data_IF_945605280530
#
_entry.id   IF_945605280530
#
_cell.length_a   1.000
_cell.length_b   1.000
_cell.length_c   1.000
_cell.angle_alpha   90.00
_cell.angle_beta   90.00
_cell.angle_gamma   90.00
#
_symmetry.space_group_name_H-M   'P 1'
#
loop_
_entity.id
_entity.type
_entity.pdbx_description
1 polymer ?
#
# COMPACT_ATOMS: atom_id res chain seq x y z
N UNK A 1 54.22 17.35 -68.47
CA UNK A 1 52.75 17.50 -68.37
C UNK A 1 51.94 16.03 -67.79
N UNK A 2 52.70 15.55 -66.36
CA UNK A 2 52.48 13.93 -66.12
C UNK A 2 50.73 14.24 -64.71
N UNK A 3 49.66 14.25 -65.69
CA UNK A 3 48.65 14.22 -64.14
C UNK A 3 48.91 13.08 -63.47
N UNK A 4 48.61 13.85 -61.96
CA UNK A 4 48.26 13.49 -61.08
C UNK A 4 46.86 12.64 -60.57
N UNK A 5 46.78 11.30 -60.16
CA UNK A 5 45.34 10.85 -59.73
C UNK A 5 44.74 11.59 -58.49
N UNK A 6 43.80 12.50 -59.05
CA UNK A 6 42.95 12.97 -57.82
C UNK A 6 42.45 11.39 -56.99
N UNK A 7 42.87 11.50 -55.83
CA UNK A 7 42.39 10.44 -54.96
C UNK A 7 40.95 10.90 -54.59
N UNK A 8 39.80 9.90 -54.79
CA UNK A 8 38.40 10.34 -53.67
C UNK A 8 38.35 9.85 -52.58
N UNK A 9 38.52 10.77 -51.73
CA UNK A 9 38.06 10.21 -50.40
C UNK A 9 36.79 9.93 -50.54
N UNK A 10 36.66 9.00 -49.95
CA UNK A 10 35.14 8.42 -49.75
C UNK A 10 34.76 8.91 -48.56
N UNK A 11 33.53 9.29 -48.48
CA UNK A 11 32.58 10.01 -47.55
C UNK A 11 32.25 9.39 -46.35
N UNK A 12 33.32 9.08 -45.27
CA UNK A 12 33.34 8.29 -44.04
C UNK A 12 31.49 8.30 -43.56
N UNK A 13 31.22 6.52 -43.61
CA UNK A 13 30.05 6.60 -43.38
C UNK A 13 29.74 6.23 -41.88
N UNK A 14 30.46 6.99 -41.01
CA UNK A 14 30.04 7.56 -40.02
C UNK A 14 28.98 8.08 -39.56
N UNK A 15 27.85 8.05 -39.25
CA UNK A 15 26.57 9.27 -38.77
C UNK A 15 27.03 10.20 -37.95
N UNK A 16 26.11 11.29 -38.49
CA UNK A 16 27.01 12.14 -37.41
C UNK A 16 26.10 12.29 -36.10
N UNK A 17 27.05 12.27 -35.01
CA UNK A 17 26.44 12.41 -33.49
C UNK A 17 25.77 13.28 -33.42
N UNK A 18 24.54 12.69 -32.37
CA UNK A 18 23.17 13.32 -31.99
C UNK A 18 23.84 14.88 -31.24
N UNK A 19 23.58 15.93 -31.51
CA UNK A 19 23.73 17.41 -30.97
C UNK A 19 23.69 17.18 -29.07
N UNK A 20 24.78 17.80 -28.86
CA UNK A 20 24.56 18.00 -27.18
C UNK A 20 23.23 18.10 -26.90
N UNK A 21 22.67 19.51 -27.35
CA UNK A 21 21.06 19.37 -26.61
C UNK A 21 20.15 17.84 -26.69
N UNK A 22 20.41 17.34 -27.78
CA UNK A 22 19.38 15.98 -28.07
C UNK A 22 19.73 14.82 -26.89
N UNK A 23 21.09 14.91 -26.54
CA UNK A 23 21.68 14.09 -25.64
C UNK A 23 21.05 14.20 -24.24
N UNK A 24 21.15 15.83 -24.21
CA UNK A 24 20.96 16.27 -22.77
C UNK A 24 18.97 15.92 -22.52
N UNK A 25 18.48 16.51 -23.47
CA UNK A 25 17.05 15.96 -23.19
C UNK A 25 16.67 14.53 -23.54
N UNK A 26 17.39 14.08 -23.99
CA UNK A 26 17.04 12.38 -24.07
C UNK A 26 17.79 11.89 -22.08
N UNK A 27 18.50 12.22 -21.63
CA UNK A 27 18.63 12.07 -20.56
C UNK A 27 17.74 12.63 -19.25
N UNK A 28 17.76 13.87 -19.67
CA UNK A 28 16.47 14.18 -18.76
C UNK A 28 15.00 13.38 -19.22
N UNK A 29 14.46 12.81 -20.45
CA UNK A 29 13.98 11.83 -20.31
C UNK A 29 13.90 10.32 -19.35
N UNK A 30 15.19 10.09 -19.32
CA UNK A 30 15.68 8.66 -18.57
C UNK A 30 15.65 8.84 -17.53
N UNK A 31 16.37 10.07 -16.92
CA UNK A 31 16.20 10.58 -15.41
C UNK A 31 14.53 10.58 -14.46
N UNK A 32 13.48 11.60 -15.16
CA UNK A 32 12.80 11.34 -15.23
C UNK A 32 11.55 10.44 -14.94
N UNK A 33 11.95 9.49 -16.26
CA UNK A 33 11.19 7.71 -16.39
C UNK A 33 11.67 7.12 -15.55
N UNK A 34 13.09 7.28 -14.74
CA UNK A 34 13.29 6.34 -13.55
C UNK A 34 12.69 6.59 -12.43
N UNK A 35 13.07 8.63 -11.74
CA UNK A 35 12.33 8.51 -10.73
C UNK A 35 11.23 8.24 -10.67
N UNK A 36 10.00 8.65 -11.85
CA UNK A 36 8.58 8.54 -11.64
C UNK A 36 8.93 6.35 -11.27
N UNK A 37 9.42 5.24 -12.47
CA UNK A 37 9.45 4.34 -12.16
C UNK A 37 10.12 3.87 -10.68
N UNK A 38 10.41 4.11 -10.47
CA UNK A 38 11.42 4.21 -8.82
C UNK A 38 10.52 4.86 -7.80
N UNK A 39 9.52 5.65 -7.73
CA UNK A 39 8.38 6.23 -7.20
C UNK A 39 7.06 4.98 -6.75
N UNK A 40 7.09 4.37 -8.52
CA UNK A 40 5.76 3.53 -8.01
C UNK A 40 6.53 2.07 -7.53
N UNK A 41 7.71 1.66 -7.40
CA UNK A 41 8.47 0.61 -7.37
C UNK A 41 8.74 0.49 -5.69
N UNK A 42 8.96 1.97 -4.93
CA UNK A 42 8.79 2.05 -3.79
C UNK A 42 7.56 2.02 -3.07
N UNK A 43 6.10 2.68 -3.76
CA UNK A 43 5.05 2.36 -3.07
C UNK A 43 4.26 0.53 -3.18
N UNK A 44 4.47 0.69 -4.64
CA UNK A 44 4.13 -0.70 -4.69
C UNK A 44 4.88 -1.97 -4.26
N UNK A 45 5.84 -2.27 -3.89
CA UNK A 45 6.96 -2.71 -2.83
C UNK A 45 6.34 -2.78 -1.30
N UNK A 46 6.14 -1.40 -1.01
CA UNK A 46 5.59 -1.31 0.39
C UNK A 46 4.13 -1.98 0.63
N UNK A 47 3.38 -1.47 -0.01
CA UNK A 47 1.58 -2.15 -0.37
C UNK A 47 1.46 -3.63 -0.71
N UNK A 48 2.14 -4.06 -1.19
CA UNK A 48 2.09 -5.17 -1.63
C UNK A 48 2.26 -6.42 -0.71
N UNK A 49 3.02 -5.68 0.54
CA UNK A 49 3.45 -6.44 2.01
C UNK A 49 2.32 -6.06 3.15
N UNK A 50 1.99 -4.84 2.47
CA UNK A 50 1.31 -4.25 3.70
C UNK A 50 -0.25 -4.88 3.39
N UNK A 51 -1.08 -4.45 2.56
CA UNK A 51 -1.94 -4.97 2.16
C UNK A 51 -2.33 -6.29 1.62
N UNK A 52 -1.26 -6.29 0.23
CA UNK A 52 -1.42 -7.73 -0.52
C UNK A 52 -1.14 -9.05 -0.39
N UNK A 53 -0.31 -9.58 0.75
CA UNK A 53 0.27 -10.39 0.96
C UNK A 53 -1.06 -10.89 2.47
N UNK A 54 -1.75 -11.68 1.76
CA UNK A 54 -3.04 -12.46 2.76
C UNK A 54 -3.51 -13.55 2.36
N UNK A 55 -2.72 -14.27 0.99
CA UNK A 55 -3.52 -15.49 0.50
C UNK A 55 -2.35 -16.82 1.05
N UNK A 56 -3.51 -17.72 1.53
CA UNK A 56 -3.13 -18.85 1.94
C UNK A 56 -1.95 -19.28 0.89
N UNK A 57 -1.97 -19.25 -0.52
CA UNK A 57 -1.14 -19.70 -1.07
C UNK A 57 -0.42 -18.59 -1.58
N UNK A 58 1.26 -19.08 -2.12
CA UNK A 58 2.49 -18.33 -2.49
C UNK A 58 2.07 -18.14 -3.81
N UNK A 59 1.34 -18.46 -4.67
CA UNK A 59 1.00 -18.09 -6.30
C UNK A 59 0.28 -16.95 -6.38
N UNK A 60 -0.80 -16.78 -5.70
CA UNK A 60 -1.49 -15.94 -5.28
C UNK A 60 -1.19 -14.43 -4.61
N UNK A 61 -0.53 -14.62 -3.83
CA UNK A 61 0.61 -13.62 -2.87
C UNK A 61 1.43 -12.71 -3.91
N UNK A 62 2.33 -13.87 -4.44
CA UNK A 62 3.36 -13.16 -5.92
C UNK A 62 2.15 -12.79 -7.03
N UNK A 63 1.01 -13.36 -7.69
CA UNK A 63 0.42 -12.43 -8.41
C UNK A 63 0.34 -11.16 -7.81
N UNK A 64 -0.36 -10.64 -6.71
CA UNK A 64 -0.43 -9.75 -5.68
C UNK A 64 0.42 -8.69 -5.62
N UNK A 65 1.82 -9.05 -5.64
CA UNK A 65 2.75 -8.30 -5.91
C UNK A 65 3.31 -8.27 -6.47
N UNK A 66 3.07 -8.81 -7.71
CA UNK A 66 3.00 -8.57 -9.56
C UNK A 66 2.16 -7.28 -10.03
N UNK A 67 0.65 -7.05 -9.28
CA UNK A 67 -0.06 -6.59 -9.34
C UNK A 67 0.29 -5.35 -8.29
N UNK A 68 0.61 -5.12 -7.69
CA UNK A 68 0.94 -3.42 -7.33
C UNK A 68 2.15 -2.88 -7.75
N UNK A 69 3.28 -3.96 -8.19
CA UNK A 69 4.45 -3.78 -8.75
C UNK A 69 4.21 -3.15 -10.51
N UNK A 70 2.62 -3.59 -11.01
CA UNK A 70 2.49 -3.18 -12.18
C UNK A 70 2.61 -1.67 -12.84
N UNK A 71 2.29 -0.52 -12.25
CA UNK A 71 2.70 0.58 -12.24
C UNK A 71 3.93 1.12 -12.19
N UNK A 72 4.69 0.13 -11.91
CA UNK A 72 6.37 0.51 -11.77
C UNK A 72 6.72 -0.27 -13.25
N UNK A 73 6.55 -1.47 -13.47
CA UNK A 73 6.45 -2.13 -14.66
C UNK A 73 6.29 -1.34 -16.58
N UNK A 74 4.81 -0.66 -15.66
CA UNK A 74 4.54 0.21 -16.79
C UNK A 74 5.21 0.94 -17.48
N UNK A 75 5.78 1.96 -16.21
CA UNK A 75 6.67 2.80 -16.22
C UNK A 75 7.94 2.83 -16.98
N UNK A 76 8.80 1.72 -16.41
CA UNK A 76 9.95 0.91 -17.38
C UNK A 76 9.47 0.55 -18.54
N UNK A 77 8.31 -0.26 -18.62
CA UNK A 77 8.35 -0.55 -19.73
C UNK A 77 8.15 0.83 -21.27
N UNK A 78 7.54 1.79 -20.95
CA UNK A 78 7.26 3.12 -21.37
C UNK A 78 8.48 3.65 -21.45
N UNK A 79 9.74 3.66 -20.38
CA UNK A 79 10.87 4.47 -20.89
C UNK A 79 11.75 3.63 -22.02
N UNK A 80 11.63 2.06 -21.99
CA UNK A 80 12.59 1.06 -22.45
C UNK A 80 12.00 1.35 -24.01
N UNK A 81 10.64 1.63 -24.42
CA UNK A 81 10.42 2.30 -25.72
C UNK A 81 10.11 2.79 -26.19
N UNK A 82 10.26 4.86 -25.50
CA UNK A 82 11.15 5.93 -25.59
C UNK A 82 12.18 5.45 -25.87
N UNK A 83 12.81 4.46 -25.48
CA UNK A 83 14.48 4.39 -25.98
C UNK A 83 14.91 3.67 -27.06
N UNK A 84 13.91 2.71 -27.15
CA UNK A 84 13.76 2.10 -28.24
C UNK A 84 13.11 2.53 -29.18
N UNK A 85 12.45 3.43 -29.66
CA UNK A 85 11.35 4.02 -30.74
C UNK A 85 10.80 5.19 -30.30
N UNK A 86 12.12 6.27 -30.39
CA UNK A 86 11.77 7.35 -29.19
C UNK A 86 10.57 8.43 -30.14
N UNK A 87 10.52 7.96 -31.41
CA UNK A 87 9.13 8.92 -31.76
C UNK A 87 7.99 8.25 -31.40
N UNK A 88 7.66 6.83 -31.87
CA UNK A 88 6.95 6.23 -31.61
C UNK A 88 6.65 6.03 -30.06
N UNK A 89 7.14 5.34 -29.20
CA UNK A 89 7.42 5.42 -27.69
C UNK A 89 7.00 7.05 -27.09
N UNK A 90 7.49 8.04 -27.47
CA UNK A 90 7.26 9.56 -27.13
C UNK A 90 5.92 10.01 -27.06
N UNK A 91 5.18 9.01 -28.69
CA UNK A 91 3.35 9.57 -28.86
C UNK A 91 2.83 8.70 -27.81
N UNK A 92 3.15 7.51 -27.90
CA UNK A 92 2.48 6.18 -27.19
C UNK A 92 2.57 7.12 -25.81
N UNK A 93 3.71 7.21 -24.93
CA UNK A 93 3.84 7.88 -23.44
C UNK A 93 2.89 9.26 -23.23
N UNK A 94 2.62 10.12 -24.22
CA UNK A 94 1.95 11.09 -24.63
C UNK A 94 0.27 11.01 -24.30
N UNK A 95 0.20 9.94 -25.08
CA UNK A 95 -1.22 9.27 -24.99
C UNK A 95 -1.45 8.64 -23.97
N UNK A 96 -1.04 7.87 -22.98
CA UNK A 96 -0.98 6.88 -22.57
C UNK A 96 -1.57 8.51 -21.07
N UNK A 97 -0.01 9.03 -20.45
CA UNK A 97 -0.02 10.08 -19.66
C UNK A 97 -1.28 11.14 -19.85
N UNK A 98 -1.58 11.35 -21.11
CA UNK A 98 -2.50 12.04 -21.33
C UNK A 98 -4.45 11.63 -20.87
N UNK A 99 -4.48 10.29 -21.46
CA UNK A 99 -5.61 9.40 -21.40
C UNK A 99 -6.13 9.21 -19.91
N UNK A 100 -4.29 8.52 -18.84
CA UNK A 100 -4.77 8.52 -17.58
C UNK A 100 -5.00 9.63 -16.78
N UNK A 101 -4.59 10.94 -16.95
CA UNK A 101 -5.21 12.16 -16.30
C UNK A 101 -6.35 12.32 -16.65
N UNK A 102 -6.90 12.26 -17.45
CA UNK A 102 -8.35 12.75 -18.32
C UNK A 102 -9.14 11.68 -17.13
N UNK A 103 -9.08 10.28 -17.02
CA UNK A 103 -9.65 9.45 -15.96
C UNK A 103 -9.60 9.36 -14.62
N UNK A 104 -8.03 9.95 -14.24
CA UNK A 104 -7.89 10.39 -12.67
C UNK A 104 -8.74 11.79 -12.08
N UNK A 105 -8.62 12.46 -13.20
CA UNK A 105 -9.51 13.89 -12.82
C UNK A 105 -11.34 13.38 -13.28
N UNK A 106 -11.30 12.89 -13.78
CA UNK A 106 -12.91 12.49 -13.92
C UNK A 106 -13.39 11.36 -12.73
N UNK A 107 -12.33 10.77 -12.28
CA UNK A 107 -12.90 9.96 -10.79
C UNK A 107 -13.15 10.92 -9.71
N UNK A 108 -12.64 12.38 -9.98
CA UNK A 108 -12.70 13.54 -8.52
C UNK A 108 -14.01 13.91 -9.39
N UNK A 109 -14.98 14.20 -8.00
CA UNK A 109 -16.00 15.25 -8.15
C UNK A 109 -15.18 16.67 -7.81
N UNK A 110 -15.21 17.06 -9.26
CA UNK A 110 -14.20 18.70 -9.10
C UNK A 110 -14.87 19.41 -8.30
N UNK A 111 -16.18 19.44 -7.68
CA UNK A 111 -16.50 20.18 -7.01
C UNK A 111 -16.25 20.13 -5.40
N UNK A 112 -15.68 18.60 -5.19
CA UNK A 112 -15.30 18.28 -3.76
C UNK A 112 -13.91 18.11 -3.61
N UNK A 113 -13.42 17.79 -4.78
CA UNK A 113 -11.85 17.10 -4.93
C UNK A 113 -10.69 18.36 -4.37
N UNK A 114 -10.30 17.83 -3.02
CA UNK A 114 -9.12 18.73 -2.34
C UNK A 114 -8.08 19.27 -4.02
N UNK A 115 -7.49 20.68 -3.53
CA UNK A 115 -6.80 21.45 -3.83
C UNK A 115 -5.56 20.21 -4.69
N UNK A 116 -5.32 19.62 -3.94
CA UNK A 116 -4.00 18.89 -4.09
C UNK A 116 -4.29 17.67 -4.91
N UNK A 117 -5.46 17.01 -5.47
CA UNK A 117 -5.43 16.02 -6.07
C UNK A 117 -5.70 16.53 -7.36
N UNK A 118 -6.41 17.96 -7.91
CA UNK A 118 -6.22 18.55 -8.75
C UNK A 118 -4.88 18.40 -9.47
N UNK A 119 -3.70 19.29 -8.63
CA UNK A 119 -2.37 19.35 -8.75
C UNK A 119 -1.88 18.15 -9.25
N UNK A 120 -2.37 16.88 -8.43
CA UNK A 120 -1.41 15.54 -8.86
C UNK A 120 -1.90 15.48 -10.23
N UNK A 121 -3.41 15.34 -10.47
CA UNK A 121 -4.26 14.90 -11.83
C UNK A 121 -3.25 15.45 -13.04
N UNK A 122 -2.91 17.06 -12.69
CA UNK A 122 -2.57 17.99 -13.57
C UNK A 122 -0.81 17.90 -13.92
N UNK A 123 -0.14 17.39 -13.07
CA UNK A 123 0.70 17.29 -12.44
C UNK A 123 1.54 15.61 -13.38
N UNK A 124 0.59 14.72 -13.33
CA UNK A 124 0.70 13.46 -13.99
C UNK A 124 0.43 13.51 -15.23
N UNK A 125 -0.78 14.53 -15.81
CA UNK A 125 -0.77 15.09 -16.90
C UNK A 125 0.26 15.11 -17.65
N UNK A 126 0.22 16.15 -17.41
CA UNK A 126 2.12 17.01 -17.79
C UNK A 126 3.03 16.65 -17.62
N UNK A 127 2.92 15.29 -17.03
CA UNK A 127 4.43 14.79 -16.40
C UNK A 127 4.60 13.77 -17.97
N UNK A 128 3.34 13.32 -18.28
CA UNK A 128 3.03 12.71 -19.52
C UNK A 128 3.57 13.06 -20.43
N UNK A 129 2.53 14.02 -20.86
CA UNK A 129 3.14 15.20 -22.24
C UNK A 129 4.56 15.57 -22.36
N UNK A 130 5.18 16.13 -21.36
CA UNK A 130 6.94 16.76 -21.13
C UNK A 130 7.55 15.27 -21.34
N UNK A 131 7.73 14.24 -20.57
CA UNK A 131 8.52 13.15 -21.18
C UNK A 131 8.07 12.54 -22.41
N UNK A 132 6.40 12.57 -22.60
CA UNK A 132 6.68 12.35 -24.39
C UNK A 132 7.23 12.80 -25.29
N UNK A 133 7.03 14.56 -25.42
CA UNK A 133 8.40 15.22 -26.12
C UNK A 133 9.85 15.43 -25.70
N UNK A 134 10.13 14.54 -24.77
CA UNK A 134 11.52 14.75 -24.50
C UNK A 134 12.10 13.46 -25.09
N UNK A 135 11.12 12.21 -25.11
CA UNK A 135 11.52 11.40 -25.73
C UNK A 135 11.46 11.61 -27.42
N UNK A 136 10.76 12.17 -28.06
CA UNK A 136 10.51 12.32 -29.57
C UNK A 136 11.95 12.95 -29.91
N UNK A 137 12.45 13.78 -29.32
CA UNK A 137 13.59 14.86 -29.96
C UNK A 137 14.89 14.06 -28.96
N UNK A 138 14.86 13.96 -27.91
CA UNK A 138 15.91 13.55 -27.12
C UNK A 138 16.33 12.08 -27.21
N UNK A 139 17.93 11.75 -27.37
CA UNK A 139 18.78 10.66 -27.77
C UNK A 139 20.47 10.59 -26.87
N UNK A 140 20.05 9.61 -25.79
CA UNK A 140 21.34 9.80 -24.73
C UNK A 140 22.61 9.01 -25.58
N UNK A 141 23.16 8.98 -25.50
CA UNK A 141 24.75 8.78 -26.33
C UNK A 141 25.56 7.56 -25.86
N UNK A 142 24.79 7.53 -24.67
CA UNK A 142 25.68 5.66 -23.77
C UNK A 142 24.16 5.06 -23.90
N UNK A 143 23.55 4.30 -24.73
CA UNK A 143 22.24 3.54 -24.46
C UNK A 143 22.52 2.93 -23.99
N UNK A 144 23.49 2.05 -23.69
CA UNK A 144 23.66 0.66 -22.86
C UNK A 144 23.36 0.96 -21.05
N UNK A 145 24.05 2.25 -21.02
CA UNK A 145 23.78 2.69 -19.45
C UNK A 145 22.38 3.29 -19.56
N UNK A 146 21.69 3.51 -20.31
CA UNK A 146 20.59 4.23 -20.01
C UNK A 146 19.07 3.74 -20.21
N UNK A 147 19.39 2.44 -21.51
CA UNK A 147 18.75 1.02 -20.61
C UNK A 147 18.67 0.51 -19.69
N UNK A 148 20.14 0.50 -19.05
CA UNK A 148 20.38 -0.07 -17.49
C UNK A 148 19.89 0.38 -16.06
N UNK A 149 20.09 1.90 -16.87
CA UNK A 149 19.46 2.65 -15.25
C UNK A 149 17.78 2.63 -15.34
N UNK A 150 17.18 2.74 -16.76
CA UNK A 150 15.53 2.88 -16.85
C UNK A 150 15.27 1.51 -15.90
N UNK A 151 15.70 0.22 -16.29
CA UNK A 151 14.81 -0.88 -15.84
C UNK A 151 15.70 -1.01 -14.33
N UNK A 152 17.03 -1.25 -14.24
CA UNK A 152 18.41 -1.20 -13.34
C UNK A 152 17.64 -0.55 -11.59
N UNK A 153 17.27 0.56 -11.86
CA UNK A 153 17.16 1.65 -10.56
C UNK A 153 15.75 0.78 -9.86
N UNK A 154 14.81 1.20 -10.65
CA UNK A 154 13.45 0.82 -10.30
C UNK A 154 13.56 -0.74 -9.75
N UNK A 155 14.40 -1.46 -10.26
CA UNK A 155 14.26 -3.15 -9.84
C UNK A 155 15.00 -2.84 -8.45
N UNK A 156 16.26 -2.27 -8.55
CA UNK A 156 16.80 -2.47 -7.45
C UNK A 156 16.22 -1.39 -6.06
N UNK A 157 15.51 -0.48 -6.20
CA UNK A 157 14.59 0.16 -5.55
C UNK A 157 13.17 -1.22 -4.61
N UNK A 158 12.86 -1.78 -6.10
CA UNK A 158 11.55 -2.75 -5.75
C UNK A 158 12.44 -3.64 -4.23
N UNK A 159 13.61 -4.28 -4.79
CA UNK A 159 13.95 -5.13 -4.18
C UNK A 159 14.79 -4.67 -2.75
N UNK A 160 15.15 -3.37 -2.47
CA UNK A 160 15.49 -2.94 -1.01
C UNK A 160 14.47 -2.48 -0.60
N UNK A 161 13.12 -2.01 -1.11
CA UNK A 161 12.50 -1.60 0.03
C UNK A 161 10.87 -2.60 0.04
N UNK A 162 11.36 -3.76 -0.71
CA UNK A 162 10.72 -4.40 -0.63
C UNK A 162 11.08 -6.03 0.25
N UNK A 163 12.45 -5.55 0.80
CA UNK A 163 12.97 -6.53 1.51
C UNK A 163 12.61 -6.70 3.23
N UNK A 164 12.36 -5.86 3.88
CA UNK A 164 12.01 -5.59 5.14
C UNK A 164 10.72 -6.04 5.19
N UNK A 165 9.36 -5.43 4.41
CA UNK A 165 8.16 -6.00 4.32
C UNK A 165 8.02 -7.52 4.19
N UNK A 166 8.75 -7.64 3.22
CA UNK A 166 9.16 -9.11 2.51
C UNK A 166 9.27 -10.35 3.66
N UNK A 167 10.43 -9.45 4.61
CA UNK A 167 10.89 -10.68 5.62
C UNK A 167 10.00 -10.86 7.26
N UNK A 168 9.46 -9.21 7.06
CA UNK A 168 8.14 -9.09 7.77
C UNK A 168 6.89 -10.67 8.11
N UNK A 169 6.56 -9.91 6.49
CA UNK A 169 5.22 -11.20 6.45
C UNK A 169 5.71 -12.65 6.50
N UNK A 170 7.18 -12.82 6.14
CA UNK A 170 7.69 -14.14 6.11
C UNK A 170 8.15 -14.59 7.73
N UNK A 171 8.19 -13.99 8.33
CA UNK A 171 8.06 -14.26 9.77
C UNK A 171 6.79 -14.38 10.94
N UNK A 172 6.00 -13.81 10.26
CA UNK A 172 4.32 -13.85 10.95
C UNK A 172 3.93 -15.13 11.10
N UNK A 173 3.88 -14.87 13.00
CA UNK A 173 2.94 -16.01 13.16
C UNK A 173 1.48 -16.44 12.81
N UNK A 174 1.30 -17.21 12.25
CA UNK A 174 -0.34 -17.72 12.44
C UNK A 174 -0.42 -19.45 12.88
N UNK A 175 -0.90 -19.50 14.18
CA UNK A 175 -0.69 -20.41 14.95
C UNK A 175 -1.76 -21.49 15.10
N UNK A 176 -1.67 -22.28 13.60
CA UNK A 176 -2.52 -23.28 12.92
C UNK A 176 -3.93 -23.13 12.74
N UNK A 177 -4.38 -21.76 12.56
CA UNK A 177 -5.83 -21.23 11.89
C UNK A 177 -6.70 -21.70 13.33
N UNK A 178 -5.88 -21.16 13.92
CA UNK A 178 -7.15 -21.00 15.56
C UNK A 178 -7.61 -19.56 15.59
N UNK A 179 -8.60 -19.18 15.25
CA UNK A 179 -9.80 -18.15 15.08
C UNK A 179 -11.12 -18.54 16.10
N UNK A 180 -10.81 -18.88 17.28
CA UNK A 180 -11.71 -18.89 18.37
C UNK A 180 -11.80 -17.92 19.24
N UNK A 181 -12.11 -17.56 20.27
CA UNK A 181 -12.18 -16.47 21.09
C UNK A 181 -10.52 -16.24 22.04
N UNK A 182 -10.40 -15.54 21.64
CA UNK A 182 -8.86 -15.13 22.71
C UNK A 182 -8.91 -14.82 23.86
N UNK A 183 -8.67 -14.82 24.93
CA UNK A 183 -8.28 -14.55 26.01
C UNK A 183 -6.82 -13.49 26.07
N UNK A 184 -7.00 -12.61 26.60
CA UNK A 184 -5.35 -11.62 26.62
C UNK A 184 -5.37 -10.81 27.51
N UNK A 185 -4.27 -11.01 28.24
CA UNK A 185 -4.33 -10.02 29.60
C UNK A 185 -2.98 -8.75 28.76
N UNK A 186 -3.77 -7.41 28.99
CA UNK A 186 -3.12 -6.33 28.64
C UNK A 186 -1.49 -5.95 29.24
N UNK A 187 -0.77 -5.85 28.43
CA UNK A 187 0.49 -4.83 29.75
C UNK A 187 0.24 -4.19 31.10
N UNK A 188 -1.47 -3.98 30.88
CA UNK A 188 -1.36 -2.76 32.22
C UNK A 188 -2.31 -4.02 33.04
N UNK A 189 -2.49 -5.03 32.65
CA UNK A 189 -3.26 -6.56 33.77
C UNK A 189 -4.16 -6.49 33.43
N UNK A 190 -5.33 -5.97 32.20
CA UNK A 190 -6.42 -6.11 32.32
C UNK A 190 -6.60 -7.46 31.30
N UNK A 191 -7.36 -8.28 31.97
CA UNK A 191 -7.70 -9.28 30.85
C UNK A 191 -9.06 -9.16 29.77
N UNK A 192 -9.49 -9.26 28.65
CA UNK A 192 -10.59 -9.27 27.76
C UNK A 192 -10.15 -10.25 26.98
N UNK A 193 -11.63 -10.83 26.82
CA UNK A 193 -11.82 -12.03 25.61
C UNK A 193 -12.73 -11.33 24.32
N UNK A 194 -11.42 -11.42 23.77
CA UNK A 194 -11.45 -11.32 22.11
C UNK A 194 -12.54 -12.21 21.11
N UNK A 195 -13.42 -11.68 20.24
CA UNK A 195 -14.70 -12.71 19.94
C UNK A 195 -13.65 -13.29 18.79
N UNK A 196 -13.49 -14.40 18.31
CA UNK A 196 -13.47 -15.39 17.62
C UNK A 196 -13.81 -14.78 16.19
N UNK A 197 -13.29 -15.37 15.05
CA UNK A 197 -13.83 -15.49 13.52
C UNK A 197 -15.43 -15.10 13.55
N UNK A 198 -15.68 -13.94 12.29
CA UNK A 198 -17.30 -14.34 12.76
C UNK A 198 -17.74 -12.78 11.99
N UNK A 199 -19.15 -11.95 12.65
CA UNK A 199 -19.66 -11.00 11.57
C UNK A 199 -18.62 -10.08 11.74
N UNK A 200 -17.21 -9.85 12.82
CA UNK A 200 -16.14 -8.84 12.70
C UNK A 200 -14.92 -9.30 11.73
N UNK A 201 -15.53 -9.94 11.19
CA UNK A 201 -14.14 -10.71 10.17
C UNK A 201 -14.87 -10.51 8.49
N UNK A 202 -15.20 -10.01 8.02
CA UNK A 202 -15.99 -9.85 6.44
C UNK A 202 -14.91 -10.27 5.48
N UNK A 203 -15.35 -10.88 4.34
CA UNK A 203 -14.09 -10.95 2.88
C UNK A 203 -14.63 -10.64 2.21
N UNK A 204 -15.84 -9.64 2.53
CA UNK A 204 -16.71 -9.46 1.09
C UNK A 204 -16.79 -7.58 0.86
N UNK A 205 -17.02 -7.35 2.55
CA UNK A 205 -17.25 -5.30 2.67
C UNK A 205 -16.52 -5.32 3.46
N UNK A 206 -16.56 -4.16 4.17
CA UNK A 206 -16.37 -3.07 5.40
C UNK A 206 -17.39 -2.94 5.77
N UNK A 207 -17.45 -2.52 7.07
CA UNK A 207 -18.82 -1.99 7.96
C UNK A 207 -17.80 -0.37 8.21
N UNK A 208 -18.92 0.59 7.97
CA UNK A 208 -19.11 1.45 9.26
C UNK A 208 -18.85 1.31 10.55
N UNK A 209 -18.44 2.71 11.46
CA UNK A 209 -18.56 2.51 12.59
C UNK A 209 -20.30 2.26 13.37
N UNK A 210 -21.02 2.62 12.93
CA UNK A 210 -22.46 2.11 13.50
C UNK A 210 -22.66 1.39 13.18
N UNK A 211 -22.40 0.49 12.12
CA UNK A 211 -22.80 -1.05 11.64
C UNK A 211 -21.65 -2.12 12.44
N UNK A 212 -20.51 -0.97 12.95
CA UNK A 212 -19.73 -2.28 13.62
C UNK A 212 -20.36 -2.18 15.01
N UNK A 213 -20.65 -1.09 16.13
CA UNK A 213 -21.22 -0.84 17.10
C UNK A 213 -22.58 -1.86 17.19
N UNK A 214 -23.49 -1.73 16.05
CA UNK A 214 -24.80 -2.43 16.01
C UNK A 214 -24.68 -4.09 16.21
N UNK A 215 -23.72 -4.31 15.23
CA UNK A 215 -22.87 -6.04 15.23
C UNK A 215 -22.84 -6.23 16.39
N UNK A 216 -21.66 -5.59 17.35
CA UNK A 216 -21.27 -5.79 18.69
C UNK A 216 -22.31 -6.31 19.50
N UNK A 217 -23.21 -5.30 19.99
CA UNK A 217 -24.61 -5.24 20.34
C UNK A 217 -25.22 -6.59 20.64
N UNK A 218 -25.57 -7.08 19.39
CA UNK A 218 -26.37 -7.77 19.13
C UNK A 218 -25.74 -9.25 19.14
N UNK A 219 -24.31 -9.76 19.17
CA UNK A 219 -23.25 -10.58 19.03
C UNK A 219 -23.65 -11.54 20.50
N UNK A 220 -24.29 -12.89 20.45
CA UNK A 220 -24.06 -14.09 21.25
C UNK A 220 -22.95 -14.22 22.35
N UNK A 221 -23.24 -14.81 22.89
CA UNK A 221 -22.62 -15.06 23.70
C UNK A 221 -21.07 -16.37 22.99
N UNK A 222 -21.60 -16.98 22.19
CA UNK A 222 -20.59 -17.16 21.45
C UNK A 222 -19.32 -15.86 20.55
N UNK A 223 -19.85 -15.47 20.28
CA UNK A 223 -19.07 -14.24 19.35
C UNK A 223 -19.38 -14.42 18.14
N UNK A 224 -20.19 -15.45 17.60
CA UNK A 224 -20.06 -15.76 15.90
C UNK A 224 -21.79 -15.43 15.50
N UNK A 225 -22.30 -15.90 16.22
CA UNK A 225 -24.35 -15.85 16.17
C UNK A 225 -24.62 -14.14 16.62
N UNK A 226 -25.81 -13.61 15.91
CA UNK A 226 -26.13 -12.69 15.87
C UNK A 226 -27.48 -13.00 16.12
N UNK A 227 -27.94 -12.15 17.93
CA UNK A 227 -29.31 -12.05 18.11
C UNK A 227 -30.08 -11.43 17.45
N UNK A 228 -31.63 -10.79 17.49
CA UNK A 228 -32.35 -10.06 16.84
C UNK A 228 -32.26 -9.22 17.86
N UNK A 229 -32.22 -9.23 18.58
CA UNK A 229 -32.12 -7.99 20.03
C UNK A 229 -30.54 -7.68 20.46
N UNK A 230 -30.60 -6.56 20.85
CA UNK A 230 -29.05 -6.43 21.50
C UNK A 230 -29.04 -6.81 23.01
N UNK A 231 -27.55 -7.45 22.79
CA UNK A 231 -27.48 -8.43 24.17
C UNK A 231 -26.23 -7.99 25.01
N UNK A 232 -25.88 -7.07 24.59
CA UNK A 232 -24.71 -6.06 25.13
C UNK A 232 -23.89 -6.61 25.66
N UNK A 233 -23.03 -7.83 25.29
CA UNK A 233 -22.16 -9.17 26.36
C UNK A 233 -20.81 -7.98 25.31
N UNK A 234 -21.00 -8.23 24.27
CA UNK A 234 -19.87 -7.88 23.65
C UNK A 234 -20.31 -6.37 23.42
N UNK A 235 -18.78 -5.60 22.89
CA UNK A 235 -18.69 -4.31 22.36
C UNK A 235 -17.19 -4.08 21.23
N UNK A 236 -17.44 -2.88 20.86
CA UNK A 236 -16.04 -2.29 20.12
C UNK A 236 -14.86 -2.47 21.25
N UNK A 237 -14.11 -2.40 21.47
CA UNK A 237 -12.47 -2.33 22.17
C UNK A 237 -12.16 -0.86 22.24
N UNK A 238 -11.90 -0.21 23.35
CA UNK A 238 -11.14 1.37 23.30
C UNK A 238 -9.82 1.12 22.41
N UNK A 239 -9.12 2.38 22.25
CA UNK A 239 -8.10 2.38 21.50
C UNK A 239 -6.57 2.22 22.99
N UNK A 240 -7.62 2.27 23.88
CA UNK A 240 -6.25 2.25 25.12
C UNK A 240 -6.35 0.14 25.55
N UNK A 241 -7.44 0.05 25.20
CA UNK A 241 -7.96 -1.53 25.49
C UNK A 241 -6.75 -2.28 24.21
N UNK A 242 -7.11 -2.14 22.91
CA UNK A 242 -6.43 -2.75 21.75
C UNK A 242 -4.99 -2.34 22.16
N UNK A 243 -4.17 -0.86 22.18
CA UNK A 243 -3.14 -0.73 22.20
C UNK A 243 -2.33 -1.46 23.06
N UNK A 244 -2.95 -1.66 24.46
CA UNK A 244 -2.21 -2.45 25.30
C UNK A 244 -2.15 -3.96 25.41
N UNK A 245 -2.78 -4.45 24.71
CA UNK A 245 -3.03 -5.84 23.97
C UNK A 245 -2.38 -6.00 22.69
N UNK A 246 -1.80 -5.39 21.98
CA UNK A 246 -0.99 -5.26 20.88
C UNK A 246 0.10 -5.93 20.92
N UNK A 247 -0.01 -7.62 20.17
CA UNK A 247 0.71 -8.56 20.24
C UNK A 247 1.96 -7.96 18.86
N UNK A 248 3.57 -9.46 19.00
CA UNK A 248 3.89 -8.99 18.38
C UNK A 248 4.99 -10.84 18.75
N UNK A 249 5.14 -11.41 17.53
CA UNK A 249 5.34 -12.89 18.20
C UNK A 249 5.00 -13.70 19.00
N UNK A 250 3.81 -13.55 19.16
CA UNK A 250 3.06 -14.53 20.40
C UNK A 250 3.13 -13.97 22.01
N UNK A 251 4.05 -12.64 21.76
CA UNK A 251 4.11 -11.79 23.01
C UNK A 251 3.50 -10.21 23.15
N UNK A 252 3.50 -9.29 23.94
CA UNK A 252 3.09 -8.32 24.58
C UNK A 252 4.26 -7.32 23.66
N UNK A 253 3.38 -6.34 22.90
CA UNK A 253 4.00 -5.25 22.31
C UNK A 253 4.60 -3.93 22.82
N UNK A 254 3.89 -4.10 24.17
CA UNK A 254 4.55 -2.81 25.64
C UNK A 254 3.34 -1.50 24.88
N UNK A 255 2.16 -1.47 24.45
CA UNK A 255 1.96 -0.58 23.81
C UNK A 255 1.45 0.26 25.12
N UNK A 256 1.50 2.05 24.57
CA UNK A 256 0.95 2.59 25.69
C UNK A 256 0.32 3.84 24.71
N UNK A 257 -0.98 4.52 25.05
CA UNK A 257 -1.63 5.61 24.26
C UNK A 257 -1.87 6.68 25.04
N UNK A 258 -1.13 7.77 24.42
CA UNK A 258 -0.94 9.21 24.69
C UNK A 258 -2.12 10.27 24.33
N UNK A 259 -3.66 10.04 25.45
CA UNK A 259 -4.39 10.74 24.92
C UNK A 259 -4.13 12.22 24.31
N UNK A 260 -2.99 13.01 25.03
CA UNK A 260 -2.85 14.18 24.49
C UNK A 260 -2.59 14.39 23.19
N UNK A 261 -1.58 14.28 22.41
CA UNK A 261 -0.64 13.62 21.40
C UNK A 261 -1.86 12.92 20.35
N UNK A 262 -2.52 11.63 21.05
CA UNK A 262 -3.46 10.85 20.33
C UNK A 262 -2.42 10.27 19.22
N UNK A 263 -1.53 9.79 20.10
CA UNK A 263 -0.32 8.80 19.48
C UNK A 263 -0.31 7.52 20.63
N UNK A 264 0.11 6.57 19.55
CA UNK A 264 0.38 5.39 20.29
C UNK A 264 1.70 5.22 20.66
N UNK A 265 2.44 4.55 21.44
CA UNK A 265 4.12 3.91 21.24
C UNK A 265 4.05 2.78 21.77
N UNK A 266 5.08 1.91 21.21
CA UNK A 266 5.52 0.18 21.45
C UNK A 266 7.06 0.54 21.66
N UNK A 267 7.05 -0.45 22.40
CA UNK A 267 8.59 -1.24 22.87
C UNK A 267 8.82 -1.93 21.15
N UNK A 268 7.61 -2.71 21.08
CA UNK A 268 7.96 -3.52 19.45
C UNK A 268 6.63 -3.00 18.80
N UNK A 269 6.91 -3.11 17.47
CA UNK A 269 6.12 -2.74 16.39
C UNK A 269 5.50 -3.97 16.72
N UNK A 270 3.72 -3.71 16.59
CA UNK A 270 3.12 -5.06 16.51
C UNK A 270 3.01 -4.93 15.17
N UNK A 271 2.35 -6.45 14.99
CA UNK A 271 1.78 -6.82 13.15
C UNK A 271 0.70 -7.71 13.31
N UNK A 272 0.36 -8.02 12.24
CA UNK A 272 -0.90 -8.17 12.02
C UNK A 272 -0.82 -9.83 12.00
N UNK A 273 -0.78 -10.37 13.11
CA UNK A 273 -0.13 -11.79 13.74
C UNK A 273 -1.74 -12.62 14.64
N UNK A 274 -1.69 -13.63 15.05
CA UNK A 274 -2.31 -14.50 15.67
C UNK A 274 -1.79 -13.42 17.39
N UNK A 275 -2.77 -13.31 18.51
CA UNK A 275 -3.90 -14.05 18.42
C UNK A 275 -5.23 -12.74 17.56
N UNK A 276 -4.39 -11.32 17.56
CA UNK A 276 -5.28 -10.55 17.36
C UNK A 276 -5.85 -10.28 16.27
N UNK A 277 -4.73 -10.27 15.10
CA UNK A 277 -5.15 -10.60 13.32
C UNK A 277 -4.95 -12.12 13.10
N UNK A 278 -5.81 -12.00 12.03
CA UNK A 278 -5.56 -13.13 10.80
C UNK A 278 -4.51 -12.61 9.93
N UNK A 279 -3.46 -13.12 9.71
CA UNK A 279 -2.39 -12.99 8.65
C UNK A 279 -3.01 -12.99 7.36
N UNK A 280 -3.45 -14.21 7.50
CA UNK A 280 -4.35 -14.49 5.48
C UNK A 280 -6.06 -13.43 5.59
N UNK A 281 -6.09 -12.79 6.12
CA UNK A 281 -7.05 -11.68 5.87
C UNK A 281 -6.92 -10.09 5.23
N UNK A 282 -7.71 -9.97 4.18
CA UNK A 282 -7.65 -8.37 3.97
C UNK A 282 -7.67 -7.66 5.12
N UNK A 283 -8.26 -7.43 6.04
CA UNK A 283 -8.96 -6.63 6.97
C UNK A 283 -7.36 -5.96 7.29
N UNK A 284 -7.16 -4.74 7.70
CA UNK A 284 -5.73 -4.51 8.07
C UNK A 284 -6.43 -3.20 9.29
N UNK A 285 -7.33 -2.52 9.07
CA UNK A 285 -7.78 -2.02 10.32
C UNK A 285 -9.10 -2.26 10.99
N UNK A 286 -8.94 -2.26 12.57
CA UNK A 286 -10.21 -1.96 13.07
C UNK A 286 -10.97 -0.81 13.95
N UNK A 287 -12.26 -1.12 13.78
CA UNK A 287 -13.09 -0.04 14.23
C UNK A 287 -12.58 -0.04 16.18
N UNK A 288 -12.42 0.91 16.64
CA UNK A 288 -12.59 1.16 17.87
C UNK A 288 -13.74 1.94 18.83
N UNK A 289 -14.63 1.76 19.63
CA UNK A 289 -15.70 2.58 20.56
C UNK A 289 -15.38 3.61 20.83
N UNK A 290 -14.18 4.50 20.96
CA UNK A 290 -13.24 5.68 21.07
C UNK A 290 -14.02 6.80 19.74
N UNK A 291 -14.64 7.54 20.28
CA UNK A 291 -15.00 8.65 19.04
C UNK A 291 -14.06 9.97 19.52
N UNK A 292 -14.16 10.80 18.09
CA UNK A 292 -13.50 11.82 17.77
C UNK A 292 -14.19 12.82 17.54
N UNK A 293 -15.11 13.44 18.34
CA UNK A 293 -16.30 14.13 18.37
C UNK A 293 -17.12 13.26 17.74
N UNK A 294 -18.57 14.00 16.89
CA UNK A 294 -19.81 13.24 16.48
C UNK A 294 -19.31 12.35 15.19
N UNK A 295 -18.47 12.96 14.17
CA UNK A 295 -18.79 12.32 12.88
C UNK A 295 -17.57 11.13 13.12
N UNK A 296 -16.60 11.15 13.58
CA UNK A 296 -15.43 10.65 13.56
C UNK A 296 -15.37 9.56 14.67
N UNK A 297 -14.48 8.29 14.47
CA UNK A 297 -13.97 7.79 15.69
C UNK A 297 -12.58 6.82 14.88
N UNK A 298 -11.81 6.64 16.39
CA UNK A 298 -10.50 5.91 16.33
C UNK A 298 -10.29 4.67 15.46
N UNK A 299 -9.68 4.40 14.22
CA UNK A 299 -9.25 3.15 13.95
C UNK A 299 -8.14 2.82 14.19
N UNK A 300 -7.63 1.36 15.06
CA UNK A 300 -6.24 1.02 14.79
C UNK A 300 -5.81 0.21 13.56
N UNK A 301 -4.46 0.38 12.99
CA UNK A 301 -3.90 -0.31 12.10
C UNK A 301 -3.14 -1.68 12.65
N UNK A 302 -2.81 -2.40 12.26
CA UNK A 302 -2.55 -3.82 12.74
C UNK A 302 -0.86 -3.50 13.09
N UNK A 303 -0.21 -3.12 12.37
CA UNK A 303 0.99 -2.28 12.75
C UNK A 303 1.27 -0.85 13.72
N UNK A 304 0.27 -1.11 14.79
CA UNK A 304 -0.04 -0.38 16.41
C UNK A 304 -0.23 1.17 15.39
N UNK A 305 -0.56 1.56 14.65
CA UNK A 305 -1.07 3.23 13.94
C UNK A 305 -2.58 3.10 14.87
N UNK A 306 -3.19 4.66 14.77
CA UNK A 306 -3.96 5.23 15.36
C UNK A 306 -4.73 6.26 14.40
N UNK A 307 -6.02 6.32 13.81
CA UNK A 307 -6.27 7.22 13.15
C UNK A 307 -7.63 7.58 13.17
N UNK A 308 -7.91 8.68 13.17
CA UNK A 308 -9.37 9.47 13.23
C UNK A 308 -9.74 8.99 11.89
N UNK A 309 -10.88 8.61 11.72
CA UNK A 309 -11.69 8.16 10.64
C UNK A 309 -13.11 8.88 10.61
N UNK A 310 -13.57 9.42 9.58
CA UNK A 310 -15.36 9.21 9.60
C UNK A 310 -16.29 7.71 9.28
N UNK A 311 -17.22 8.04 10.80
CA UNK A 311 -17.98 6.93 10.48
C UNK A 311 -18.35 6.54 9.57
N UNK A 312 -19.03 6.95 8.83
CA UNK A 312 -19.40 6.42 7.56
C UNK A 312 -18.79 6.12 6.67
N UNK A 313 -17.23 5.65 6.75
CA UNK A 313 -16.44 5.29 6.04
C UNK A 313 -16.25 3.35 6.16
N UNK A 314 -16.69 2.83 4.86
CA UNK A 314 -16.70 1.33 5.09
C UNK A 314 -15.68 0.82 4.17
N UNK A 315 -14.84 1.14 4.43
CA UNK A 315 -13.46 0.23 3.60
C UNK A 315 -13.52 -1.37 3.62
N UNK A 316 -13.36 -1.95 2.18
CA UNK A 316 -13.36 -3.36 2.32
C UNK A 316 -12.07 -3.96 2.94
N UNK A 317 -11.22 -3.43 3.57
CA UNK A 317 -10.04 -3.49 4.18
C UNK A 317 -10.35 -3.50 6.11
N UNK A 318 -11.20 -2.70 5.83
CA UNK A 318 -11.61 -1.96 7.66
C UNK A 318 -13.05 -2.90 7.29
N UNK A 319 -12.77 -3.54 9.38
CA UNK A 319 -13.81 -4.29 10.14
C UNK A 319 -13.83 -3.75 11.85
N UNK A 320 -13.90 -4.84 12.37
CA UNK A 320 -14.01 -4.98 13.96
C UNK A 320 -13.51 -6.28 14.36
N UNK A 321 -13.25 -6.07 15.56
CA UNK A 321 -12.91 -7.39 16.81
C UNK A 321 -13.65 -6.96 17.97
N UNK A 322 -14.65 -7.82 18.29
CA UNK A 322 -15.19 -7.35 19.40
C UNK A 322 -14.55 -7.95 20.98
N UNK A 323 -14.76 -6.94 22.06
CA UNK A 323 -14.15 -7.53 22.97
C UNK A 323 -14.92 -7.69 24.13
N UNK A 324 -15.02 -8.18 24.98
CA UNK A 324 -15.56 -7.99 26.44
C UNK A 324 -14.92 -8.49 27.74
N UNK A 325 -15.23 -8.49 28.87
CA UNK A 325 -14.62 -8.72 29.99
C UNK A 325 -14.21 -9.60 30.27
N UNK A 326 -12.81 -10.29 30.83
CA UNK A 326 -12.77 -11.85 31.03
C UNK A 326 -13.72 -12.01 32.29
N UNK A 327 -13.83 -13.27 32.77
CA UNK A 327 -14.64 -13.88 33.55
C UNK A 327 -13.76 -14.68 34.50
N UNK A 328 -14.05 -15.10 35.69
CA UNK A 328 -13.13 -16.41 36.27
C UNK A 328 -12.80 -17.50 35.50
N UNK A 329 -14.49 -18.16 34.85
CA UNK A 329 -14.04 -19.08 34.10
C UNK A 329 -13.47 -19.16 32.87
N UNK A 330 -12.69 -18.13 32.16
CA UNK A 330 -12.40 -17.73 31.14
C UNK A 330 -10.81 -17.86 31.38
N UNK A 331 -10.48 -17.18 32.55
CA UNK A 331 -9.18 -17.59 32.91
C UNK A 331 -8.46 -18.41 33.90
N UNK A 332 -9.50 -19.81 33.98
CA UNK A 332 -9.16 -20.96 34.30
C UNK A 332 -8.86 -21.97 33.54
N UNK A 333 -9.21 -21.48 32.07
CA UNK A 333 -8.83 -22.62 31.01
C UNK A 333 -10.07 -23.33 30.95
N UNK A 334 -11.45 -23.18 30.87
CA UNK A 334 -12.29 -24.23 30.99
C UNK A 334 -12.50 -25.50 29.71
#
# INVERSE_FOLDING_TARGET
MADSPVANSEPSTTPPLPSHWRSVLGWVAVWLNTVVAGLWAFWGSIEAFHEGWRSETLLLNVLFVGLYLSFAGIAVTLGLLGLRFPRSGGVIVLLIGSTFAVWFLGMQNLSDAPPLNIVIGVAMAGFGGVLGLLWWFGRPRRKRLAYTVTWGVPLVVACVCGAQPAWRVATRIDDTGDRSAQVITSNTGRTLVWAPQGPGWPTDRGYTWQEAMDICARLEADGRSLADTPQNIWRLPTIEEYVTSAMLHGENAGGTWEASTGTAQYERQPDKEVPLWNPQSQIIYWWTSTEVGKDKAYRVVYHGGVYAKPKVLGMGSGAFRAVRDATVADETGG
#
